data_IF_605895676873
#
_entry.id   IF_605895676873
#
_cell.length_a   1.000
_cell.length_b   1.000
_cell.length_c   1.000
_cell.angle_alpha   90.00
_cell.angle_beta   90.00
_cell.angle_gamma   90.00
#
_symmetry.space_group_name_H-M   'P 1'
#
loop_
_entity.id
_entity.type
_entity.pdbx_description
1 polymer ?
#
# COMPACT_ATOMS: atom_id res chain seq x y z
N UNK A 1 0.88 -8.43 26.76
CA UNK A 1 1.24 -7.04 27.34
C UNK A 1 2.11 -8.21 28.65
N UNK A 2 3.09 -7.47 29.28
CA UNK A 2 3.71 -7.96 30.24
C UNK A 2 2.94 -7.21 31.32
N UNK A 3 2.78 -8.21 32.47
CA UNK A 3 1.55 -7.65 33.64
C UNK A 3 2.67 -6.59 34.70
N UNK A 4 3.79 -6.51 34.48
CA UNK A 4 4.65 -5.45 34.94
C UNK A 4 5.10 -4.00 34.34
N UNK A 5 4.27 -3.92 32.60
CA UNK A 5 3.76 -2.83 32.29
C UNK A 5 3.63 -1.62 33.09
N UNK A 6 4.18 -0.58 33.32
CA UNK A 6 3.95 0.77 34.19
C UNK A 6 2.94 1.52 33.20
N UNK A 7 2.69 2.42 33.90
CA UNK A 7 1.88 3.80 32.99
C UNK A 7 2.86 4.24 31.58
N UNK A 8 2.04 4.84 30.87
CA UNK A 8 2.49 4.97 29.50
C UNK A 8 3.05 4.15 28.32
N UNK A 9 3.31 2.78 28.88
CA UNK A 9 3.84 1.59 28.27
C UNK A 9 3.12 1.64 26.89
N UNK A 10 4.32 1.58 25.57
CA UNK A 10 2.81 1.64 24.58
C UNK A 10 2.61 0.02 24.10
N UNK A 11 1.38 0.04 24.10
CA UNK A 11 0.71 -1.85 23.80
C UNK A 11 1.08 -1.43 22.54
N UNK A 12 0.18 -1.01 21.41
CA UNK A 12 0.13 -1.02 19.95
C UNK A 12 -0.17 0.55 19.36
N UNK A 13 0.16 -0.17 18.10
CA UNK A 13 -0.57 0.99 17.33
C UNK A 13 -1.77 0.51 16.47
N UNK A 14 -3.04 1.29 16.81
CA UNK A 14 -4.14 1.39 15.73
C UNK A 14 -3.50 2.43 14.43
N UNK A 15 -4.10 1.89 13.34
CA UNK A 15 -3.77 2.89 11.98
C UNK A 15 -4.89 2.60 11.03
N UNK A 16 -5.43 3.84 11.12
CA UNK A 16 -6.33 3.47 9.44
C UNK A 16 -6.02 4.63 8.14
N UNK A 17 -6.60 4.16 7.19
CA UNK A 17 -6.14 5.18 5.79
C UNK A 17 -7.41 5.26 5.48
N UNK A 18 -7.26 6.84 4.85
CA UNK A 18 -8.85 7.25 4.26
C UNK A 18 -8.34 7.64 3.04
N UNK A 19 -9.53 7.52 2.11
CA UNK A 19 -9.08 7.92 0.49
C UNK A 19 -8.88 8.93 0.05
N UNK A 20 -9.53 9.91 0.65
CA UNK A 20 -9.78 11.24 0.35
C UNK A 20 -8.27 11.94 0.38
N UNK A 21 -8.14 12.66 0.17
CA UNK A 21 -7.03 14.03 0.43
C UNK A 21 -6.87 15.18 1.34
N UNK A 22 -6.25 15.85 1.73
CA UNK A 22 -6.37 17.07 2.39
C UNK A 22 -6.61 16.58 3.59
N UNK A 23 -7.66 17.76 4.39
CA UNK A 23 -8.34 17.78 5.52
C UNK A 23 -9.34 16.68 5.46
N UNK A 24 -9.89 16.23 4.52
CA UNK A 24 -11.19 15.16 4.68
C UNK A 24 -10.37 13.98 5.20
N UNK A 25 -8.79 13.40 4.54
CA UNK A 25 -8.40 12.29 4.99
C UNK A 25 -7.65 12.33 5.94
N UNK A 26 -8.19 13.49 7.44
CA UNK A 26 -7.47 13.56 8.64
C UNK A 26 -7.91 12.51 9.70
N UNK A 27 -7.50 11.79 10.07
CA UNK A 27 -8.18 10.59 11.13
C UNK A 27 -7.81 11.07 12.26
N UNK A 28 -8.85 11.30 13.18
CA UNK A 28 -8.51 10.82 14.88
C UNK A 28 -9.63 9.65 15.29
N UNK A 29 -8.64 9.14 16.34
CA UNK A 29 -8.65 7.93 16.89
C UNK A 29 -9.25 8.03 19.05
N UNK A 30 -10.04 7.46 19.11
CA UNK A 30 -11.06 7.26 20.19
C UNK A 30 -11.46 6.39 20.81
N UNK A 31 -11.03 6.37 21.90
CA UNK A 31 -11.69 4.76 22.82
C UNK A 31 -13.42 4.78 23.08
N UNK A 32 -13.51 4.64 22.26
CA UNK A 32 -15.10 4.22 22.40
C UNK A 32 -15.70 2.50 23.86
N UNK A 33 -15.52 2.11 23.70
CA UNK A 33 -15.87 1.02 24.96
C UNK A 33 -14.34 0.31 25.43
N UNK A 34 -14.26 0.10 26.64
CA UNK A 34 -13.16 -0.48 27.08
C UNK A 34 -13.46 -1.71 28.02
N UNK A 35 -13.11 -2.51 28.65
CA UNK A 35 -12.96 -3.89 29.04
C UNK A 35 -12.99 -3.08 30.65
N UNK A 36 -11.43 -2.15 30.60
CA UNK A 36 -11.15 -0.98 31.97
C UNK A 36 -10.57 0.04 31.37
N UNK A 37 -11.51 1.05 30.98
CA UNK A 37 -11.42 2.35 31.02
C UNK A 37 -10.61 3.21 31.44
N UNK A 38 -9.89 2.95 32.72
CA UNK A 38 -9.32 3.54 33.39
C UNK A 38 -7.59 2.93 33.46
N UNK A 39 -7.76 2.04 32.68
CA UNK A 39 -6.21 1.19 32.38
C UNK A 39 -5.49 1.63 30.79
N UNK A 40 -6.05 2.00 29.89
CA UNK A 40 -5.96 2.66 28.59
C UNK A 40 -6.34 3.48 28.23
N UNK A 41 -5.47 4.22 26.96
CA UNK A 41 -5.51 5.69 26.39
C UNK A 41 -5.48 5.31 24.95
N UNK A 42 -6.33 6.02 24.25
CA UNK A 42 -5.58 5.89 22.43
C UNK A 42 -5.11 7.36 22.32
N UNK A 43 -4.03 7.79 21.51
CA UNK A 43 -3.58 9.55 21.06
C UNK A 43 -4.56 9.58 20.18
N UNK A 44 -4.81 10.77 19.97
CA UNK A 44 -6.06 11.25 19.21
C UNK A 44 -5.61 11.10 17.73
N UNK A 45 -4.32 11.20 17.44
CA UNK A 45 -3.89 11.90 16.24
C UNK A 45 -3.30 10.52 15.18
N UNK A 46 -2.26 9.70 16.69
CA UNK A 46 -1.21 8.83 16.32
C UNK A 46 -2.06 7.40 16.21
N UNK A 47 -2.97 7.04 16.82
CA UNK A 47 -3.20 5.92 17.38
C UNK A 47 -2.82 4.76 18.32
N UNK A 48 -1.64 5.41 18.67
CA UNK A 48 -0.85 4.82 19.51
C UNK A 48 -1.53 4.56 20.96
N UNK A 49 -1.89 3.46 21.31
CA UNK A 49 -3.07 2.80 22.73
C UNK A 49 -1.73 2.65 23.89
N UNK A 50 -1.75 3.11 24.79
CA UNK A 50 -0.73 3.42 26.11
C UNK A 50 -1.82 2.73 27.18
N UNK A 51 -0.69 2.11 28.22
CA UNK A 51 -1.64 1.89 29.46
C UNK A 51 -1.45 3.26 30.38
N UNK A 52 -2.90 3.85 30.86
CA UNK A 52 -2.98 5.00 32.18
C UNK A 52 -2.33 4.87 33.07
N UNK A 53 -2.43 3.51 33.61
CA UNK A 53 -1.66 3.05 35.29
C UNK A 53 -1.01 1.77 35.05
N UNK A 54 -0.17 1.53 35.83
CA UNK A 54 0.17 0.38 35.86
C UNK A 54 -0.95 -0.87 36.02
N UNK A 55 -0.16 -2.00 35.76
CA UNK A 55 -1.60 -3.05 35.80
C UNK A 55 -1.40 -3.42 37.22
N UNK A 56 -2.28 -4.06 37.41
CA UNK A 56 -2.74 -4.85 38.67
C UNK A 56 -3.20 -5.88 38.68
N UNK A 57 -2.67 -6.72 39.67
CA UNK A 57 -2.69 -8.50 40.40
C UNK A 57 -4.09 -8.75 39.76
N UNK A 58 -5.12 -7.69 40.64
CA UNK A 58 -6.26 -7.91 39.96
C UNK A 58 -7.38 -7.42 38.98
N UNK A 59 -6.30 -6.99 37.72
CA UNK A 59 -6.85 -6.63 36.95
C UNK A 59 -6.94 -7.95 35.67
N UNK A 60 -7.95 -8.26 35.14
CA UNK A 60 -8.63 -8.98 34.22
C UNK A 60 -7.32 -9.42 33.29
N UNK A 61 -6.97 -10.41 32.94
CA UNK A 61 -5.98 -10.85 32.03
C UNK A 61 -6.61 -10.45 30.66
N UNK A 62 -7.54 -10.85 30.24
CA UNK A 62 -8.12 -10.59 29.05
C UNK A 62 -8.65 -8.84 29.12
N UNK A 63 -8.50 -7.60 28.00
CA UNK A 63 -8.25 -6.71 27.50
C UNK A 63 -9.57 -6.47 26.43
N UNK A 64 -10.59 -6.02 26.42
CA UNK A 64 -10.74 -6.06 25.07
C UNK A 64 -11.17 -4.25 24.78
N UNK A 65 -10.96 -3.67 23.94
CA UNK A 65 -10.62 -1.90 23.59
C UNK A 65 -11.72 -2.12 22.43
N UNK A 66 -12.33 -1.73 22.32
CA UNK A 66 -13.23 -0.65 21.32
C UNK A 66 -12.52 0.82 20.29
N UNK A 67 -11.89 0.64 19.43
CA UNK A 67 -11.24 1.92 19.02
C UNK A 67 -12.39 2.91 18.05
N UNK A 68 -12.97 3.70 18.27
CA UNK A 68 -13.40 4.53 17.01
C UNK A 68 -12.64 5.58 16.17
N UNK A 69 -12.55 5.15 15.05
CA UNK A 69 -11.85 6.16 14.05
C UNK A 69 -12.75 7.16 12.91
N UNK A 70 -12.29 8.37 13.00
CA UNK A 70 -13.10 9.34 12.59
C UNK A 70 -12.26 10.02 11.17
N UNK A 71 -12.97 10.05 10.18
CA UNK A 71 -12.20 11.15 9.29
C UNK A 71 -12.72 12.27 9.80
N UNK A 72 -12.35 13.65 8.75
CA UNK A 72 -12.84 15.05 8.94
C UNK A 72 -13.33 15.60 7.39
N UNK A 73 -14.08 14.48 6.79
CA UNK A 73 -14.77 14.92 5.77
C UNK A 73 -16.41 15.48 5.79
N UNK A 74 -16.42 15.56 4.75
CA UNK A 74 -18.36 15.94 4.47
C UNK A 74 -19.00 15.17 3.55
N UNK A 75 -20.17 14.23 4.04
CA UNK A 75 -20.01 14.12 5.65
C UNK A 75 -18.73 13.61 6.20
N UNK A 76 -19.45 13.26 6.87
CA UNK A 76 -18.06 12.71 8.44
C UNK A 76 -18.24 11.13 8.09
N UNK A 77 -17.11 10.34 7.85
CA UNK A 77 -16.70 8.89 8.38
C UNK A 77 -16.43 8.28 9.34
N UNK A 78 -17.30 7.14 9.96
CA UNK A 78 -16.34 6.37 10.98
C UNK A 78 -16.00 5.22 10.29
N UNK A 79 -15.48 4.28 11.17
CA UNK A 79 -14.84 2.95 11.30
C UNK A 79 -14.29 2.28 12.94
N UNK A 80 -14.75 1.31 13.22
CA UNK A 80 -14.39 0.65 14.50
C UNK A 80 -13.25 -0.31 14.54
N UNK A 81 -12.57 -0.31 15.36
CA UNK A 81 -11.60 -1.70 15.45
C UNK A 81 -11.73 -2.05 16.77
N UNK A 82 -11.63 -3.53 16.86
CA UNK A 82 -11.59 -4.01 18.26
C UNK A 82 -10.13 -5.05 18.29
N UNK A 83 -9.56 -4.12 19.86
CA UNK A 83 -8.50 -4.75 20.12
C UNK A 83 -8.59 -5.52 21.47
N UNK A 84 -7.90 -6.80 21.02
CA UNK A 84 -8.19 -7.70 22.22
C UNK A 84 -6.80 -7.84 22.84
N UNK A 85 -6.20 -7.60 24.01
CA UNK A 85 -4.91 -7.65 24.85
C UNK A 85 -4.93 -8.61 25.98
N UNK A 86 -3.86 -9.14 26.26
CA UNK A 86 -3.32 -10.60 26.90
C UNK A 86 -2.46 -10.12 28.20
N UNK A 87 -3.07 -9.92 29.10
CA UNK A 87 -1.98 -9.78 30.20
C UNK A 87 -1.15 -11.03 30.43
N UNK A 88 0.49 -10.96 30.33
CA UNK A 88 1.23 -12.24 30.77
C UNK A 88 2.00 -12.09 31.99
N UNK A 89 1.97 -12.80 32.71
CA UNK A 89 3.24 -12.96 34.03
C UNK A 89 4.48 -13.08 33.68
N UNK A 90 5.08 -12.63 34.04
CA UNK A 90 5.96 -12.32 33.56
C UNK A 90 7.43 -13.39 34.44
N UNK A 91 7.28 -14.72 33.77
CA UNK A 91 8.28 -15.58 33.91
C UNK A 91 8.75 -15.60 32.61
N UNK A 92 9.66 -14.95 32.51
CA UNK A 92 10.35 -14.64 31.17
C UNK A 92 11.81 -14.36 31.76
N UNK A 93 12.69 -15.75 32.57
CA UNK A 93 14.00 -15.30 32.27
C UNK A 93 14.86 -14.68 31.52
N UNK A 94 15.66 -13.17 32.00
CA UNK A 94 16.68 -13.02 30.87
C UNK A 94 17.50 -13.60 30.19
N UNK A 95 16.53 -14.17 28.63
CA UNK A 95 17.12 -14.69 27.82
C UNK A 95 17.73 -14.00 27.00
N UNK A 96 18.72 -13.40 27.29
CA UNK A 96 20.41 -13.02 27.07
C UNK A 96 19.75 -12.86 25.08
N UNK A 97 19.80 -11.72 25.32
CA UNK A 97 20.15 -11.21 23.97
C UNK A 97 20.87 -11.35 22.85
N UNK A 98 21.41 -12.82 22.93
CA UNK A 98 22.54 -13.00 22.05
C UNK A 98 21.83 -14.60 21.39
N UNK A 99 20.83 -14.56 20.64
CA UNK A 99 20.46 -14.97 19.32
C UNK A 99 20.07 -13.85 18.55
N UNK A 100 21.02 -13.48 17.94
CA UNK A 100 21.12 -13.41 16.30
C UNK A 100 19.60 -13.49 15.95
N UNK A 101 18.99 -12.65 15.37
CA UNK A 101 18.05 -12.39 13.77
C UNK A 101 18.59 -13.10 12.77
N UNK A 102 18.61 -14.15 13.20
CA UNK A 102 18.66 -15.53 12.00
C UNK A 102 17.38 -15.68 11.61
N UNK A 103 17.03 -14.37 10.78
CA UNK A 103 16.12 -14.17 9.57
C UNK A 103 16.12 -15.90 9.05
N UNK A 104 15.04 -16.17 9.86
CA UNK A 104 14.37 -17.35 8.83
C UNK A 104 14.22 -16.74 7.47
N UNK A 105 14.74 -17.19 6.28
CA UNK A 105 14.29 -16.55 5.30
C UNK A 105 12.96 -17.23 4.36
N UNK A 106 12.08 -15.99 4.93
CA UNK A 106 10.69 -16.11 4.53
C UNK A 106 9.99 -17.42 3.36
N UNK A 107 9.84 -18.28 4.02
CA UNK A 107 9.49 -19.42 2.79
C UNK A 107 8.47 -19.03 1.86
N UNK A 108 7.93 -17.90 2.26
CA UNK A 108 7.19 -16.95 1.14
C UNK A 108 8.15 -16.32 0.12
N UNK A 109 9.20 -15.85 0.38
CA UNK A 109 10.35 -15.36 -0.27
C UNK A 109 11.37 -15.87 -1.35
N UNK A 110 11.42 -17.57 -0.78
CA UNK A 110 11.99 -18.26 -1.48
C UNK A 110 10.85 -19.00 -2.72
N UNK A 111 9.43 -18.98 -2.40
CA UNK A 111 8.53 -19.44 -2.91
C UNK A 111 8.19 -18.48 -4.49
N UNK A 112 8.05 -17.01 -3.67
CA UNK A 112 7.78 -15.69 -4.74
C UNK A 112 9.05 -15.75 -5.69
N UNK A 113 10.18 -16.44 -5.60
CA UNK A 113 11.48 -16.40 -6.23
C UNK A 113 11.11 -17.14 -7.49
N UNK A 114 11.17 -18.45 -6.82
CA UNK A 114 11.20 -19.48 -7.09
C UNK A 114 10.18 -19.48 -8.36
N UNK A 115 8.73 -18.51 -8.25
CA UNK A 115 7.91 -18.36 -9.41
C UNK A 115 8.19 -17.64 -10.38
N UNK A 116 9.23 -16.56 -10.04
CA UNK A 116 9.63 -15.50 -11.20
C UNK A 116 10.54 -15.86 -11.93
N UNK A 117 11.04 -16.87 -11.46
CA UNK A 117 12.33 -17.78 -12.19
C UNK A 117 11.81 -18.82 -13.24
N UNK A 118 10.80 -19.90 -12.90
CA UNK A 118 9.64 -20.71 -13.87
C UNK A 118 9.19 -19.49 -15.13
N UNK A 119 8.59 -18.46 -14.72
CA UNK A 119 7.76 -17.67 -15.21
C UNK A 119 9.03 -17.22 -16.21
N UNK A 120 9.90 -16.43 -15.56
CA UNK A 120 11.20 -15.75 -17.08
C UNK A 120 11.66 -16.82 -17.88
N UNK A 121 11.97 -18.41 -17.33
CA UNK A 121 12.23 -19.63 -18.42
C UNK A 121 11.34 -19.43 -19.15
N UNK A 122 9.99 -19.92 -19.07
CA UNK A 122 8.83 -20.37 -20.23
C UNK A 122 8.77 -19.17 -20.73
N UNK A 123 8.80 -17.78 -20.37
CA UNK A 123 8.34 -16.80 -21.53
C UNK A 123 9.96 -16.89 -22.45
N UNK A 124 11.06 -17.07 -21.93
CA UNK A 124 12.32 -16.93 -22.83
C UNK A 124 12.72 -18.27 -23.55
N UNK A 125 12.12 -19.27 -23.07
CA UNK A 125 11.81 -20.36 -24.17
C UNK A 125 10.73 -20.20 -25.48
N UNK A 126 9.30 -19.94 -24.81
CA UNK A 126 8.51 -20.24 -25.98
C UNK A 126 8.61 -18.63 -27.23
N UNK A 127 9.70 -17.53 -26.53
CA UNK A 127 9.94 -16.27 -27.67
C UNK A 127 11.36 -16.75 -28.31
N UNK A 128 12.31 -17.56 -28.34
CA UNK A 128 13.24 -18.58 -29.23
C UNK A 128 12.99 -19.72 -29.71
N UNK A 129 11.69 -20.06 -29.31
CA UNK A 129 11.00 -21.00 -30.11
C UNK A 129 10.42 -20.03 -31.21
N UNK A 130 9.34 -19.49 -31.09
CA UNK A 130 8.84 -18.70 -31.91
C UNK A 130 9.79 -17.91 -32.62
N UNK A 131 10.94 -17.49 -32.30
CA UNK A 131 12.25 -16.92 -33.32
C UNK A 131 12.50 -18.04 -34.03
N UNK A 132 12.90 -19.18 -33.63
CA UNK A 132 13.33 -20.15 -34.37
C UNK A 132 12.52 -20.57 -35.62
N UNK A 133 10.87 -20.71 -35.01
CA UNK A 133 10.33 -20.76 -36.36
C UNK A 133 10.06 -19.89 -36.94
N UNK A 134 9.73 -18.65 -36.82
CA UNK A 134 9.58 -17.89 -37.83
C UNK A 134 11.06 -17.53 -38.94
N UNK A 135 12.28 -17.73 -38.26
CA UNK A 135 13.89 -17.71 -39.25
C UNK A 135 13.38 -18.82 -39.65
N UNK A 136 13.55 -20.17 -39.50
CA UNK A 136 13.22 -21.62 -40.33
C UNK A 136 12.15 -21.27 -41.50
N UNK A 137 10.76 -20.79 -41.33
CA UNK A 137 10.31 -19.97 -42.26
C UNK A 137 10.46 -19.76 -42.83
N UNK A 138 11.03 -17.85 -42.79
CA UNK A 138 11.70 -17.31 -43.21
C UNK A 138 12.73 -17.72 -44.27
N UNK A 139 13.59 -18.71 -43.76
CA UNK A 139 14.73 -19.63 -45.02
C UNK A 139 14.06 -20.01 -45.62
N UNK A 140 13.04 -20.71 -45.12
CA UNK A 140 12.08 -21.87 -46.31
C UNK A 140 10.81 -21.17 -47.00
N UNK A 141 10.59 -20.03 -46.46
CA UNK A 141 9.43 -19.18 -47.92
C UNK A 141 10.73 -18.45 -48.45
N UNK A 142 11.60 -17.85 -48.25
CA UNK A 142 13.22 -17.64 -49.09
C UNK A 142 13.45 -18.54 -50.15
N UNK A 143 13.13 -19.45 -50.01
CA UNK A 143 13.40 -20.55 -51.01
C UNK A 143 12.44 -20.72 -51.88
N UNK A 144 11.53 -20.10 -51.93
CA UNK A 144 10.23 -19.91 -52.85
C UNK A 144 9.90 -18.96 -53.08
N UNK A 145 10.38 -17.71 -52.98
CA UNK A 145 10.46 -16.44 -53.72
C UNK A 145 11.70 -15.51 -53.53
N UNK A 146 12.50 -15.41 -54.85
CA UNK A 146 13.84 -15.21 -54.39
C UNK A 146 13.35 -13.60 -54.39
N UNK A 147 14.54 -12.93 -54.03
CA UNK A 147 15.12 -11.22 -54.35
C UNK A 147 14.77 -10.74 -53.27
N UNK A 148 15.17 -10.72 -51.52
CA UNK A 148 14.88 -9.62 -50.80
C UNK A 148 16.08 -8.52 -51.65
N UNK A 149 15.32 -7.61 -52.61
CA UNK A 149 16.11 -6.38 -53.01
C UNK A 149 14.71 -5.48 -53.37
N UNK A 150 15.39 -4.49 -52.55
CA UNK A 150 14.39 -3.01 -52.65
C UNK A 150 13.50 -2.88 -53.75
N UNK A 151 12.45 -2.15 -53.58
CA UNK A 151 12.36 -1.19 -54.57
C UNK A 151 11.10 -0.02 -53.29
N UNK A 152 12.19 1.00 -53.22
CA UNK A 152 10.81 2.49 -53.38
C UNK A 152 9.91 2.34 -54.59
N UNK A 153 8.53 3.21 -54.24
CA UNK A 153 7.80 3.63 -55.17
C UNK A 153 7.02 4.49 -54.04
N UNK A 154 7.32 5.46 -54.09
CA UNK A 154 6.49 6.54 -53.11
C UNK A 154 4.55 6.25 -54.61
N UNK A 155 3.90 6.67 -53.59
CA UNK A 155 2.39 7.36 -54.14
C UNK A 155 1.05 6.80 -53.28
N UNK A 156 0.65 7.56 -52.13
CA UNK A 156 -0.53 8.61 -52.43
C UNK A 156 -1.63 7.74 -50.38
N UNK A 157 -1.98 8.21 -50.11
CA UNK A 157 -3.12 9.05 -49.75
C UNK A 157 -4.20 8.00 -48.96
N UNK A 158 -4.14 8.15 -47.38
CA UNK A 158 -4.94 8.42 -47.00
C UNK A 158 -5.02 9.09 -45.85
N UNK A 159 -5.92 11.11 -46.48
CA UNK A 159 -6.30 11.86 -45.63
C UNK A 159 -7.49 11.36 -44.91
N UNK A 160 -7.09 11.62 -43.31
CA UNK A 160 -7.86 11.57 -42.40
C UNK A 160 -7.92 13.00 -41.42
N UNK A 161 -8.08 14.27 -41.16
CA UNK A 161 -8.39 15.22 -40.56
C UNK A 161 -9.64 15.33 -39.69
N UNK A 162 -9.10 14.86 -38.92
CA UNK A 162 -10.36 15.39 -37.59
C UNK A 162 -9.55 15.55 -36.16
N UNK A 163 -8.93 16.48 -36.28
CA UNK A 163 -8.30 16.80 -34.60
C UNK A 163 -9.68 17.51 -34.13
N UNK A 164 -10.15 17.13 -33.51
CA UNK A 164 -11.35 17.68 -32.43
C UNK A 164 -10.86 17.43 -31.10
N UNK A 165 -9.62 17.42 -30.28
CA UNK A 165 -9.22 17.46 -29.11
C UNK A 165 -8.70 18.69 -28.46
N UNK A 166 -10.08 19.69 -28.34
CA UNK A 166 -9.96 20.68 -27.60
C UNK A 166 -8.76 20.60 -26.03
N UNK A 167 -7.77 20.38 -25.79
CA UNK A 167 -7.31 20.82 -24.43
C UNK A 167 -7.07 22.12 -24.44
N UNK A 168 -8.14 22.49 -23.19
CA UNK A 168 -8.42 23.34 -22.22
C UNK A 168 -7.57 23.63 -21.01
N UNK A 169 -6.09 23.90 -20.93
CA UNK A 169 -5.10 24.56 -20.46
C UNK A 169 -5.55 25.90 -19.85
N UNK A 170 -6.53 25.50 -19.03
CA UNK A 170 -7.03 26.99 -17.83
C UNK A 170 -5.90 27.05 -16.61
N UNK A 171 -4.76 27.67 -17.13
CA UNK A 171 -3.78 28.31 -16.82
C UNK A 171 -3.31 29.55 -17.40
N UNK A 172 -3.86 30.82 -16.53
CA UNK A 172 -2.62 31.87 -16.04
C UNK A 172 -3.66 33.56 -15.68
N UNK A 173 -3.71 32.97 -13.72
CA UNK A 173 -3.75 34.47 -13.41
C UNK A 173 -2.83 35.37 -13.50
N UNK A 174 -3.17 36.98 -14.65
CA UNK A 174 -2.06 37.30 -14.36
C UNK A 174 -2.98 38.85 -14.88
N UNK A 175 -2.98 39.57 -13.71
CA UNK A 175 -3.52 41.01 -13.48
C UNK A 175 -2.99 41.99 -14.50
N UNK A 176 -4.13 42.95 -15.41
CA UNK A 176 -4.38 44.19 -15.50
C UNK A 176 -5.21 44.77 -14.79
N UNK A 177 -5.21 46.14 -14.33
CA UNK A 177 -5.97 47.07 -14.23
C UNK A 177 -6.52 48.14 -15.44
N UNK A 178 -7.48 48.32 -15.46
CA UNK A 178 -8.17 49.52 -15.55
C UNK A 178 -9.87 49.50 -15.23
N UNK A 179 -10.22 50.34 -14.40
CA UNK A 179 -11.15 51.81 -14.68
C UNK A 179 -12.05 51.80 -15.68
N UNK A 180 -13.57 52.55 -14.73
CA UNK A 180 -14.36 53.26 -15.06
C UNK A 180 -14.72 52.94 -16.49
N UNK A 181 -16.36 52.74 -16.81
CA UNK A 181 -17.23 53.94 -16.14
C UNK A 181 -19.00 53.49 -16.61
N UNK A 182 -19.99 54.57 -15.68
CA UNK A 182 -21.48 54.39 -15.71
C UNK A 182 -22.34 52.92 -15.15
#
# INVERSE_FOLDING_TARGET
>A
MPRSAKAGHLVTKVTAVDADSGHNAWISYKLAEATDASLFTVNLYTGEVRTKRAVSEQDDSSQRLLIEVKDDGEPVQSATATVSILLEDGLHEPVLDLRHKAAEPSKKNGRITLYLILSLASVSVLSLVTFLILTVKCMRNSRSSGSCCTRRTDYDDYKNPNRNLQIQLNTDGRFSSTLTDL
#
